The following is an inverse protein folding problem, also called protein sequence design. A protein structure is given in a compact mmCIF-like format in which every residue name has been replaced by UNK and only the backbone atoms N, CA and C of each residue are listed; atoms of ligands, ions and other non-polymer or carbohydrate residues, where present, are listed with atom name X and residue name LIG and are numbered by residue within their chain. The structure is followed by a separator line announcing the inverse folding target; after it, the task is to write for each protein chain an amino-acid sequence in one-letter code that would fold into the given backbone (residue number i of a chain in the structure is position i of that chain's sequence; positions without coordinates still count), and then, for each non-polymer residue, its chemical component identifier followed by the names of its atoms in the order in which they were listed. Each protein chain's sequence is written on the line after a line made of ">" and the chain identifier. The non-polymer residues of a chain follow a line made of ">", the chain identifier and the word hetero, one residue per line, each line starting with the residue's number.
data_IF_982672398021
#
_entry.id   IF_982672398021
#
_cell.length_a   1.000
_cell.length_b   1.000
_cell.length_c   1.000
_cell.angle_alpha   90.00
_cell.angle_beta   90.00
_cell.angle_gamma   90.00
#
_symmetry.space_group_name_H-M   'P 1'
#
loop_
_entity.id
_entity.type
_entity.pdbx_description
1 polymer ?
#
# COMPACT_ATOMS: atom_id res chain seq x y z
N UNK A 1 5.85 -26.46 4.11
CA UNK A 1 4.58 -26.71 4.53
C UNK A 1 4.42 -25.74 5.70
N UNK A 2 4.70 -24.42 5.63
CA UNK A 2 4.27 -23.57 6.71
C UNK A 2 3.03 -23.57 7.56
N UNK A 3 2.77 -23.80 8.33
CA UNK A 3 1.45 -24.07 9.57
C UNK A 3 1.52 -22.73 10.02
N UNK A 4 0.88 -22.36 10.26
CA UNK A 4 0.39 -21.66 11.03
C UNK A 4 1.31 -19.80 11.56
N UNK A 5 0.37 -18.92 11.27
CA UNK A 5 1.04 -17.17 11.06
C UNK A 5 -0.33 -16.35 11.46
N UNK A 6 -0.74 -17.18 12.42
CA UNK A 6 -1.93 -16.37 13.14
C UNK A 6 -2.07 -16.43 14.65
N UNK A 7 -1.11 -15.86 15.73
CA UNK A 7 -0.73 -16.15 17.15
C UNK A 7 0.52 -15.76 17.47
N UNK A 8 1.59 -15.33 16.31
CA UNK A 8 2.61 -13.93 17.59
C UNK A 8 2.03 -12.46 17.70
N UNK A 9 1.84 -12.70 19.02
CA UNK A 9 1.87 -11.03 19.71
C UNK A 9 3.30 -10.54 18.88
N UNK A 10 3.26 -10.18 17.87
CA UNK A 10 4.73 -9.07 17.30
C UNK A 10 3.81 -7.64 18.14
N UNK A 11 4.93 -7.24 19.43
CA UNK A 11 4.36 -5.71 19.41
C UNK A 11 4.24 -4.82 18.29
N UNK A 12 3.40 -4.45 17.84
CA UNK A 12 3.21 -3.13 16.61
C UNK A 12 3.78 -1.98 17.15
N UNK A 13 5.47 -2.07 15.98
CA UNK A 13 6.29 -1.06 16.44
C UNK A 13 5.50 -0.02 15.27
N UNK A 14 5.18 1.37 16.10
CA UNK A 14 4.49 2.46 15.12
C UNK A 14 5.71 3.13 15.18
N UNK A 15 6.70 2.98 14.20
CA UNK A 15 7.57 4.50 14.74
C UNK A 15 6.68 5.65 14.47
N UNK A 16 6.61 6.73 15.38
CA UNK A 16 5.96 7.90 15.29
C UNK A 16 6.76 9.08 14.53
N UNK A 17 7.63 8.61 13.68
CA UNK A 17 8.29 9.27 12.89
C UNK A 17 7.02 9.59 11.99
N UNK A 18 7.07 11.23 11.77
CA UNK A 18 6.05 11.90 10.74
C UNK A 18 6.61 11.49 9.62
N UNK A 19 6.01 11.22 8.61
CA UNK A 19 6.27 11.28 7.15
C UNK A 19 6.65 12.90 7.07
N UNK A 20 7.98 13.32 7.33
CA UNK A 20 8.07 14.29 6.99
C UNK A 20 8.18 14.66 5.94
N UNK A 21 6.97 16.11 5.59
CA UNK A 21 7.00 16.19 4.18
C UNK A 21 8.94 16.28 3.25
N UNK A 22 8.69 15.73 2.07
CA UNK A 22 9.61 16.02 1.19
C UNK A 22 10.05 17.60 1.26
N UNK A 23 10.53 18.58 1.81
CA UNK A 23 10.74 19.64 1.24
C UNK A 23 10.35 20.31 -0.23
N UNK A 24 9.74 20.84 -0.44
CA UNK A 24 9.36 21.35 -1.93
C UNK A 24 10.55 21.28 -2.56
N UNK A 25 11.50 22.49 -2.28
CA UNK A 25 12.56 22.47 -3.20
C UNK A 25 13.62 21.30 -3.12
N UNK A 26 13.70 20.13 -2.59
CA UNK A 26 14.24 19.03 -2.66
C UNK A 26 13.77 17.87 -3.50
N UNK A 27 12.48 17.62 -3.44
CA UNK A 27 11.10 17.14 -4.68
C UNK A 27 11.77 18.02 -6.00
N UNK A 28 11.59 19.15 -6.06
CA UNK A 28 11.51 19.82 -7.65
C UNK A 28 13.53 19.47 -8.21
N UNK A 29 14.39 19.64 -7.01
CA UNK A 29 15.62 19.53 -7.79
C UNK A 29 15.88 17.57 -7.57
N UNK A 30 15.28 16.89 -7.58
CA UNK A 30 14.98 15.21 -7.23
C UNK A 30 14.75 15.26 -8.70
N UNK A 31 13.24 15.45 -8.86
CA UNK A 31 12.65 15.50 -10.54
C UNK A 31 13.17 16.14 -11.27
N UNK A 32 14.24 17.22 -11.12
CA UNK A 32 14.72 18.29 -12.56
C UNK A 32 16.28 16.90 -12.43
N UNK A 33 16.67 16.64 -12.02
CA UNK A 33 18.31 15.97 -11.97
C UNK A 33 18.22 14.39 -12.81
N UNK A 34 16.40 13.73 -13.34
CA UNK A 34 16.22 12.72 -14.17
C UNK A 34 16.54 13.25 -15.67
N UNK A 35 17.55 12.65 -15.84
CA UNK A 35 18.09 12.62 -16.98
C UNK A 35 17.36 11.90 -18.36
N UNK A 36 16.53 13.31 -19.17
CA UNK A 36 15.49 12.61 -20.51
C UNK A 36 15.67 11.69 -20.53
N UNK A 37 16.38 10.52 -21.12
CA UNK A 37 16.67 9.11 -20.93
C UNK A 37 15.98 8.17 -20.25
N UNK A 38 15.89 8.78 -18.97
CA UNK A 38 15.02 7.98 -18.08
C UNK A 38 13.71 8.65 -17.65
N UNK A 39 13.22 10.08 -18.34
CA UNK A 39 12.13 10.55 -18.22
C UNK A 39 10.96 9.51 -19.02
N UNK A 40 9.54 9.30 -18.52
CA UNK A 40 8.63 8.87 -19.08
C UNK A 40 8.17 9.40 -20.03
N UNK A 41 8.15 8.75 -21.62
CA UNK A 41 6.82 9.74 -22.36
C UNK A 41 5.74 10.21 -22.13
N UNK A 42 5.37 10.76 -22.59
CA UNK A 42 3.72 11.49 -22.93
C UNK A 42 2.78 10.30 -22.55
N UNK A 43 2.75 9.29 -23.91
CA UNK A 43 2.35 7.88 -24.15
C UNK A 43 2.40 7.27 -22.57
N UNK A 44 3.64 7.12 -22.21
CA UNK A 44 3.65 6.32 -21.06
C UNK A 44 2.96 7.15 -19.60
N UNK A 45 3.05 8.14 -19.96
CA UNK A 45 2.41 9.29 -18.54
C UNK A 45 0.86 8.68 -18.83
N UNK A 46 0.48 8.97 -19.90
CA UNK A 46 -0.87 8.93 -20.32
C UNK A 46 -1.99 7.37 -19.49
N UNK A 47 -0.93 6.12 -20.17
CA UNK A 47 -1.12 4.99 -19.26
C UNK A 47 -1.03 4.91 -18.13
N UNK A 48 -0.33 5.46 -16.95
CA UNK A 48 -0.47 5.65 -15.81
C UNK A 48 -1.13 6.01 -15.31
N UNK A 49 -1.77 7.19 -15.87
CA UNK A 49 -2.88 7.93 -15.41
C UNK A 49 -4.16 7.54 -15.59
N UNK A 50 -3.90 6.26 -17.07
CA UNK A 50 -5.90 5.70 -17.25
C UNK A 50 -6.48 5.62 -16.17
N UNK A 51 -7.93 5.29 -16.16
CA UNK A 51 -8.76 4.54 -15.04
C UNK A 51 -8.80 3.61 -14.93
N UNK A 52 -8.64 3.19 -13.34
CA UNK A 52 -8.42 2.22 -12.53
C UNK A 52 -10.07 1.45 -12.82
N UNK A 53 -9.97 0.04 -13.47
CA UNK A 53 -11.12 -0.73 -13.90
C UNK A 53 -11.15 -2.37 -13.61
N UNK A 54 -10.02 -2.28 -12.91
CA UNK A 54 -10.08 -4.24 -13.15
C UNK A 54 -9.72 -4.60 -11.26
N UNK A 55 -10.24 -3.39 -10.64
CA UNK A 55 -9.54 -4.37 -9.15
C UNK A 55 -10.08 -5.00 -8.32
N UNK A 56 -11.78 -6.07 -8.94
CA UNK A 56 -11.51 -6.88 -8.81
C UNK A 56 -10.63 -8.03 -9.03
N UNK A 57 -10.33 -8.04 -9.73
CA UNK A 57 -9.32 -9.12 -10.77
C UNK A 57 -7.61 -8.68 -10.13
N UNK A 58 -7.58 -7.25 -9.48
CA UNK A 58 -6.16 -6.99 -8.67
C UNK A 58 -6.44 -7.49 -7.07
N UNK A 59 -7.53 -7.71 -7.10
CA UNK A 59 -8.05 -8.28 -5.20
C UNK A 59 -7.63 -9.87 -5.57
N UNK A 60 -7.53 -10.43 -6.61
CA UNK A 60 -7.37 -11.99 -6.57
C UNK A 60 -5.82 -12.50 -6.16
N UNK A 61 -5.17 -11.31 -6.64
CA UNK A 61 -3.64 -11.43 -6.56
C UNK A 61 -3.54 -11.11 -4.89
N UNK A 62 -4.13 -10.95 -3.67
CA UNK A 62 -3.40 -10.38 -2.54
C UNK A 62 -3.63 -11.93 -2.05
N UNK A 63 -2.62 -11.98 -1.07
CA UNK A 63 -2.24 -12.89 -0.23
C UNK A 63 -3.11 -13.13 0.52
N UNK A 64 -3.75 -14.50 0.54
CA UNK A 64 -4.57 -15.61 1.85
C UNK A 64 -4.40 -15.33 3.29
N UNK A 65 -2.79 -14.84 3.26
CA UNK A 65 -2.69 -14.87 4.84
C UNK A 65 -1.04 -13.41 5.19
N UNK A 66 -1.66 -12.29 5.10
CA UNK A 66 -0.92 -11.25 6.38
C UNK A 66 -1.18 -10.42 6.82
N UNK A 67 -0.75 -9.78 7.65
CA UNK A 67 -0.53 -8.97 8.83
C UNK A 67 -2.09 -7.61 8.39
N UNK A 68 -2.74 -7.75 9.23
CA UNK A 68 -3.82 -6.74 8.78
C UNK A 68 -2.87 -5.08 9.01
N UNK A 69 -3.60 -4.23 8.19
CA UNK A 69 -3.01 -3.20 8.40
C UNK A 69 -3.84 -2.54 9.86
N UNK A 70 -4.01 -1.06 9.47
CA UNK A 70 -4.21 -0.52 11.44
C UNK A 70 -5.60 -0.42 11.40
N UNK A 71 -6.68 -0.66 10.32
CA UNK A 71 -8.07 -1.11 10.44
C UNK A 71 -8.30 -2.34 10.80
N UNK A 72 -7.99 -3.62 10.96
CA UNK A 72 -8.14 -4.41 11.37
C UNK A 72 -8.64 -5.31 10.31
N UNK A 73 -8.70 -5.15 9.24
CA UNK A 73 -9.22 -5.83 7.82
C UNK A 73 -8.21 -6.25 7.52
N UNK A 74 -8.59 -7.93 7.17
CA UNK A 74 -7.95 -8.61 6.03
C UNK A 74 -7.64 -8.11 5.42
N UNK A 75 -7.03 -8.75 4.04
CA UNK A 75 -7.68 -8.36 2.31
C UNK A 75 -8.42 -9.05 1.73
N UNK A 76 -9.09 -10.29 2.62
CA UNK A 76 -10.52 -11.01 2.20
C UNK A 76 -11.59 -9.78 2.28
N UNK A 77 -11.37 -9.49 3.14
CA UNK A 77 -12.76 -8.33 2.93
C UNK A 77 -12.74 -7.22 1.89
N UNK A 78 -11.39 -6.75 1.14
CA UNK A 78 -11.44 -5.98 -0.12
C UNK A 78 -12.14 -6.63 -0.93
N UNK A 79 -11.83 -8.16 -1.46
CA UNK A 79 -12.49 -8.79 -2.25
C UNK A 79 -13.91 -8.89 -2.47
N UNK A 80 -13.80 -9.19 -1.19
CA UNK A 80 -15.70 -8.85 -0.82
C UNK A 80 -16.49 -8.00 -1.25
N UNK A 81 -15.53 -6.60 -0.56
CA UNK A 81 -16.71 -5.43 -1.05
C UNK A 81 -16.55 -5.11 -2.80
N UNK A 82 -14.93 -5.76 -3.50
CA UNK A 82 -15.27 -5.21 -5.10
C UNK A 82 -16.02 -6.40 -5.40
N UNK A 83 -16.53 -7.59 -4.71
CA UNK A 83 -17.51 -8.02 -5.69
C UNK A 83 -18.73 -7.83 -5.71
N UNK A 84 -19.25 -7.22 -4.34
CA UNK A 84 -20.41 -6.87 -4.05
C UNK A 84 -21.09 -5.51 -5.60
N UNK A 85 -21.66 -5.70 -6.01
CA UNK A 85 -22.34 -4.92 -7.04
C UNK A 85 -22.86 -3.51 -6.78
N UNK A 86 -23.28 -3.08 -6.02
CA UNK A 86 -23.80 -2.16 -5.01
C UNK A 86 -22.79 -1.32 -4.64
N UNK A 87 -21.16 -1.58 -4.72
CA UNK A 87 -20.43 -1.05 -4.02
C UNK A 87 -19.17 -0.46 -4.98
N UNK A 88 -19.44 -1.63 -6.61
CA UNK A 88 -18.32 -1.10 -7.40
C UNK A 88 -18.11 0.07 -7.61
N UNK A 89 -19.54 0.93 -7.75
CA UNK A 89 -19.65 2.44 -8.63
C UNK A 89 -18.55 3.41 -6.93
N UNK A 90 -19.02 3.11 -5.95
CA UNK A 90 -18.01 3.66 -5.45
C UNK A 90 -16.45 3.47 -5.21
N UNK A 91 -16.02 2.08 -5.12
CA UNK A 91 -15.02 1.81 -5.09
C UNK A 91 -14.30 2.21 -6.12
N UNK A 92 -14.74 2.22 -7.10
CA UNK A 92 -13.96 2.58 -8.36
C UNK A 92 -13.80 4.00 -8.45
N UNK A 93 -14.56 4.71 -8.04
CA UNK A 93 -14.66 6.60 -7.82
C UNK A 93 -13.57 6.75 -7.04
N UNK A 94 -13.49 5.95 -5.32
CA UNK A 94 -12.53 6.21 -4.37
C UNK A 94 -11.07 5.92 -5.00
N UNK A 95 -10.76 5.48 -6.15
CA UNK A 95 -9.62 4.87 -6.52
C UNK A 95 -9.09 5.76 -7.78
N UNK A 96 -10.27 6.05 -8.56
CA UNK A 96 -9.66 7.00 -9.60
C UNK A 96 -9.81 8.45 -9.18
N UNK A 97 -10.59 9.04 -7.87
CA UNK A 97 -10.32 10.18 -7.56
C UNK A 97 -9.06 10.11 -6.83
N UNK A 98 -8.13 9.23 -6.22
CA UNK A 98 -7.20 9.34 -5.22
C UNK A 98 -6.30 9.25 -6.46
N UNK A 99 -6.60 9.12 -7.95
CA UNK A 99 -5.33 8.81 -8.72
C UNK A 99 -4.86 10.20 -9.82
N UNK A 100 -6.84 10.72 -9.68
CA UNK A 100 -6.48 11.36 -10.74
C UNK A 100 -6.86 13.06 -9.87
N UNK A 101 -7.18 13.58 -8.79
CA UNK A 101 -7.75 14.33 -8.15
C UNK A 101 -7.45 15.08 -6.90
N UNK A 102 -7.27 14.05 -6.00
CA UNK A 102 -7.00 13.96 -4.70
C UNK A 102 -6.31 13.73 -3.77
N UNK A 103 -6.13 14.24 -2.56
CA UNK A 103 -5.42 13.85 -1.54
C UNK A 103 -5.73 12.03 -1.57
N UNK A 104 -4.65 11.37 -1.34
CA UNK A 104 -4.65 9.77 -1.00
C UNK A 104 -5.17 9.93 0.39
N UNK A 105 -6.21 9.05 0.50
CA UNK A 105 -6.83 8.90 2.44
C UNK A 105 -5.21 8.52 3.11
N UNK A 106 -5.73 9.22 4.18
CA UNK A 106 -4.00 9.42 5.13
C UNK A 106 -3.91 7.90 5.62
N UNK A 107 -5.06 7.05 5.74
CA UNK A 107 -4.46 5.58 5.61
C UNK A 107 -3.90 4.75 4.92
N UNK A 108 -3.68 5.21 3.83
CA UNK A 108 -3.05 4.79 2.79
C UNK A 108 -1.53 5.18 2.98
N UNK A 109 -1.36 6.23 3.73
CA UNK A 109 0.54 6.70 3.78
C UNK A 109 0.50 6.39 5.35
N UNK A 110 -0.02 5.52 5.97
CA UNK A 110 0.36 4.98 6.87
C UNK A 110 0.78 3.44 7.38
N UNK A 111 1.57 3.08 7.64
CA UNK A 111 2.43 1.75 7.70
C UNK A 111 2.32 0.94 8.77
N UNK A 112 2.32 -0.16 9.10
CA UNK A 112 2.46 -0.65 10.46
C UNK A 112 3.25 -1.49 10.21
N UNK A 113 4.42 -1.41 11.05
CA UNK A 113 5.87 -2.24 10.99
C UNK A 113 6.34 -3.79 12.23
N UNK A 114 5.73 -4.12 11.97
CA UNK A 114 6.38 -5.65 12.89
C UNK A 114 8.12 -6.10 12.55
N UNK A 115 8.45 -6.03 13.66
CA UNK A 115 10.48 -6.42 14.19
C UNK A 115 9.49 -8.09 13.55
N UNK A 116 10.31 -9.11 12.61
CA UNK A 116 10.23 -10.40 12.90
C UNK A 116 11.39 -10.60 13.00
N UNK A 117 12.16 -11.53 13.92
CA UNK A 117 12.97 -11.95 13.88
C UNK A 117 13.51 -12.86 12.52
N UNK A 118 14.66 -13.02 12.50
CA UNK A 118 14.98 -13.58 11.32
C UNK A 118 15.21 -15.16 12.10
N UNK A 119 15.00 -16.27 10.94
CA UNK A 119 15.16 -17.70 11.20
C UNK A 119 16.34 -18.01 12.40
N UNK A 120 17.83 -17.44 12.22
CA UNK A 120 18.81 -18.14 12.77
C UNK A 120 19.39 -17.25 13.64
N UNK A 121 18.46 -15.75 13.73
CA UNK A 121 18.63 -14.96 14.65
C UNK A 121 18.14 -15.11 16.37
N UNK A 122 18.23 -16.11 17.01
CA UNK A 122 16.86 -16.80 18.07
C UNK A 122 17.68 -15.54 19.39
N UNK A 123 18.69 -14.82 19.83
CA UNK A 123 18.80 -14.60 20.69
C UNK A 123 18.29 -13.21 20.66
N UNK A 124 17.41 -12.94 19.93
CA UNK A 124 16.59 -11.55 19.93
C UNK A 124 15.11 -11.82 20.51
N UNK A 125 14.50 -13.01 20.69
CA UNK A 125 13.35 -13.80 21.20
C UNK A 125 13.16 -13.93 22.32
N UNK A 126 14.22 -13.38 23.55
CA UNK A 126 14.28 -13.13 24.51
C UNK A 126 13.42 -12.10 24.83
N UNK A 127 12.13 -11.93 25.33
CA UNK A 127 11.61 -10.90 26.31
C UNK A 127 11.92 -11.30 27.53
#
# INVERSE_FOLDING_TARGET
>A
MIHQWCGIEGKAYTPSIPFESIPLRAAVYLIGAIPVSARASTQVLHALIAPITDLLDASKRCPRRSCPGLDGLPYQILHLLFQHPPLQPIVEKVYNDALHSGPVPSSWSQIVASLLPKKDDLQLLAN
#
